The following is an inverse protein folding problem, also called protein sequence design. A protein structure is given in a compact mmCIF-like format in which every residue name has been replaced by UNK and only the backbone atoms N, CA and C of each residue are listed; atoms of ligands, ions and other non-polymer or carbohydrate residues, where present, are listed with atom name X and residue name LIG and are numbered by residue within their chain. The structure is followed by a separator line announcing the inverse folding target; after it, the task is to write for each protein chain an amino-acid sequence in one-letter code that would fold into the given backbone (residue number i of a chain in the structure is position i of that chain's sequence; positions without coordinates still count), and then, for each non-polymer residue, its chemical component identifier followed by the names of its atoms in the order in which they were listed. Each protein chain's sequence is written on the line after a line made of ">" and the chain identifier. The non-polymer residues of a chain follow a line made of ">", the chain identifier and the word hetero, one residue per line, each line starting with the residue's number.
data_IF_670705166153
#
_entry.id   IF_670705166153
#
_cell.length_a   1.000
_cell.length_b   1.000
_cell.length_c   1.000
_cell.angle_alpha   90.00
_cell.angle_beta   90.00
_cell.angle_gamma   90.00
#
_symmetry.space_group_name_H-M   'P 1'
#
loop_
_entity.id
_entity.type
_entity.pdbx_description
1 polymer ?
#
# COMPACT_ATOMS: atom_id res chain seq x y z
N UNK A 1 7.17 15.56 -19.60
CA UNK A 1 6.50 14.64 -19.80
C UNK A 1 6.54 13.27 -19.18
N UNK A 2 6.12 12.92 -18.08
CA UNK A 2 6.48 11.56 -17.30
C UNK A 2 4.98 10.99 -18.10
N UNK A 3 5.44 10.02 -19.14
CA UNK A 3 4.78 9.06 -19.61
C UNK A 3 4.01 7.99 -18.38
N UNK A 4 2.73 8.41 -17.98
CA UNK A 4 2.13 6.96 -16.79
C UNK A 4 2.25 5.94 -17.31
N UNK A 5 3.12 4.66 -16.74
CA UNK A 5 2.86 3.41 -17.54
C UNK A 5 1.41 2.55 -16.06
N UNK A 6 0.22 3.90 -16.52
CA UNK A 6 -0.55 3.14 -16.14
C UNK A 6 -2.14 3.18 -17.22
N UNK A 7 -1.35 3.32 -18.49
CA UNK A 7 -2.33 3.19 -19.79
C UNK A 7 -2.13 1.63 -19.87
N UNK A 8 -3.71 1.42 -20.44
CA UNK A 8 -4.23 0.07 -20.49
C UNK A 8 -3.11 0.05 -22.43
N UNK A 9 -2.55 -0.91 -22.05
CA UNK A 9 -2.10 -1.69 -23.71
C UNK A 9 -3.50 -2.54 -23.95
N UNK A 10 -4.34 -1.99 -24.76
CA UNK A 10 -5.05 -2.40 -25.41
C UNK A 10 -5.21 -2.57 -27.17
N UNK A 11 -3.45 -2.35 -27.61
CA UNK A 11 -3.26 -2.66 -28.97
C UNK A 11 -3.68 -4.40 -29.37
N UNK A 12 -3.86 -4.68 -30.03
CA UNK A 12 -4.56 -6.12 -30.53
C UNK A 12 -6.11 -6.65 -30.22
N UNK A 13 -7.23 -5.13 -29.31
CA UNK A 13 -8.09 -5.76 -29.08
C UNK A 13 -9.02 -4.97 -30.15
N UNK A 14 -10.24 -5.81 -30.51
CA UNK A 14 -11.06 -5.07 -31.39
C UNK A 14 -11.61 -3.70 -30.52
N UNK A 15 -12.54 -3.03 -31.74
CA UNK A 15 -12.36 -1.89 -30.94
C UNK A 15 -14.01 -1.92 -29.87
N UNK A 16 -14.93 -2.44 -29.99
CA UNK A 16 -16.13 -2.47 -28.92
C UNK A 16 -15.28 -3.02 -27.74
N UNK A 17 -14.63 -4.16 -27.75
CA UNK A 17 -13.87 -4.50 -26.51
C UNK A 17 -12.73 -3.53 -25.93
N UNK A 18 -12.02 -2.78 -26.83
CA UNK A 18 -11.70 -1.88 -26.01
C UNK A 18 -12.52 -0.57 -25.28
N UNK A 19 -13.76 -0.21 -26.29
CA UNK A 19 -14.55 1.01 -25.32
C UNK A 19 -15.01 0.49 -23.98
N UNK A 20 -15.47 -0.77 -24.21
CA UNK A 20 -15.83 -1.50 -23.16
C UNK A 20 -14.58 -1.61 -21.90
N UNK A 21 -13.90 -1.99 -22.00
CA UNK A 21 -12.71 -1.71 -21.00
C UNK A 21 -12.34 -0.40 -20.19
N UNK A 22 -12.34 0.73 -21.27
CA UNK A 22 -12.81 2.08 -20.76
C UNK A 22 -13.84 2.26 -20.29
N UNK A 23 -15.05 2.32 -20.93
CA UNK A 23 -16.16 2.41 -19.84
C UNK A 23 -15.88 1.44 -18.29
N UNK A 24 -15.60 0.71 -18.27
CA UNK A 24 -15.49 -0.43 -16.94
C UNK A 24 -14.53 0.58 -16.16
N UNK A 25 -13.10 0.94 -16.68
CA UNK A 25 -12.39 1.95 -15.90
C UNK A 25 -12.83 3.22 -15.09
N UNK A 26 -13.58 4.00 -16.21
CA UNK A 26 -14.48 5.19 -15.94
C UNK A 26 -15.12 4.77 -14.80
N UNK A 27 -16.21 3.76 -14.68
CA UNK A 27 -17.13 3.07 -13.40
C UNK A 27 -16.31 2.82 -12.51
N UNK A 28 -15.24 2.43 -12.50
CA UNK A 28 -14.25 2.35 -10.95
C UNK A 28 -13.88 3.24 -10.52
N UNK A 29 -13.73 4.04 -10.99
CA UNK A 29 -13.17 5.57 -10.93
C UNK A 29 -14.79 6.61 -10.32
N UNK A 30 -15.59 6.55 -11.14
CA UNK A 30 -16.78 6.66 -10.46
C UNK A 30 -17.40 6.67 -9.58
N UNK A 31 -17.86 5.63 -9.88
CA UNK A 31 -19.16 4.66 -9.48
C UNK A 31 -18.62 3.80 -8.10
N UNK A 32 -17.36 3.51 -8.32
CA UNK A 32 -17.13 2.35 -7.08
C UNK A 32 -16.27 2.87 -6.35
N UNK A 33 -15.63 4.48 -6.69
CA UNK A 33 -14.78 5.09 -5.69
C UNK A 33 -13.62 4.45 -5.22
N UNK A 34 -13.11 3.24 -5.78
CA UNK A 34 -11.68 2.97 -5.64
C UNK A 34 -10.61 3.37 -5.35
N UNK A 35 -10.00 3.07 -4.11
CA UNK A 35 -8.43 3.80 -4.09
C UNK A 35 -7.94 3.30 -5.12
N UNK A 36 -7.13 4.81 -5.81
CA UNK A 36 -6.12 4.98 -6.79
C UNK A 36 -5.20 3.41 -7.20
N UNK A 37 -4.84 3.33 -6.21
CA UNK A 37 -4.09 2.55 -6.19
C UNK A 37 -4.27 0.81 -6.35
N UNK A 38 -6.11 0.55 -6.25
CA UNK A 38 -6.33 -0.47 -6.09
C UNK A 38 -7.27 -0.31 -7.88
N UNK A 39 -7.39 0.76 -8.17
CA UNK A 39 -7.55 1.02 -9.55
C UNK A 39 -6.72 0.23 -10.56
N UNK A 40 -4.97 1.32 -10.21
CA UNK A 40 -4.33 0.91 -10.95
C UNK A 40 -3.87 -0.49 -10.74
N UNK A 41 -3.96 -1.40 -9.75
CA UNK A 41 -3.77 -2.90 -10.16
C UNK A 41 -5.08 -3.62 -10.87
N UNK A 42 -5.80 -2.95 -10.60
CA UNK A 42 -7.03 -3.82 -11.26
C UNK A 42 -7.03 -3.61 -12.92
N UNK A 43 -6.41 -2.52 -13.48
CA UNK A 43 -6.46 -1.85 -14.66
C UNK A 43 -5.09 -3.17 -14.98
N UNK A 44 -3.75 -2.92 -14.63
CA UNK A 44 -2.79 -3.55 -14.43
C UNK A 44 -2.66 -5.02 -14.91
N UNK A 45 -3.62 -5.99 -13.80
CA UNK A 45 -4.46 -7.04 -13.99
C UNK A 45 -4.99 -7.38 -15.45
N UNK A 46 -6.00 -6.58 -15.96
CA UNK A 46 -6.78 -6.97 -16.81
C UNK A 46 -5.93 -6.80 -18.10
N UNK A 47 -5.02 -5.67 -18.25
CA UNK A 47 -4.09 -5.57 -19.73
C UNK A 47 -3.54 -6.95 -19.71
N UNK A 48 -3.22 -7.85 -18.35
CA UNK A 48 -2.03 -8.57 -18.45
C UNK A 48 -3.21 -9.77 -19.10
N UNK A 49 -4.63 -10.10 -18.75
CA UNK A 49 -5.28 -11.07 -19.02
C UNK A 49 -5.63 -10.66 -20.28
N UNK A 50 -5.91 -9.50 -21.15
CA UNK A 50 -6.08 -9.11 -22.54
C UNK A 50 -4.71 -9.50 -23.22
N UNK A 51 -3.62 -9.10 -22.83
CA UNK A 51 -2.55 -9.86 -23.47
C UNK A 51 -2.56 -11.15 -23.79
N UNK A 52 -2.74 -11.56 -22.55
CA UNK A 52 -2.76 -13.82 -22.72
C UNK A 52 -4.22 -14.30 -23.36
N UNK A 53 -5.19 -13.30 -23.88
CA UNK A 53 -6.05 -13.92 -24.55
C UNK A 53 -5.70 -13.75 -26.37
N UNK A 54 -5.10 -12.17 -26.65
CA UNK A 54 -4.69 -12.03 -27.61
C UNK A 54 -3.69 -13.44 -28.12
N UNK A 55 -2.37 -13.88 -27.39
CA UNK A 55 -1.56 -15.30 -27.75
C UNK A 55 -2.62 -15.98 -27.93
N UNK A 56 -3.45 -16.16 -26.76
CA UNK A 56 -4.00 -17.49 -26.55
C UNK A 56 -5.00 -17.86 -27.46
N UNK A 57 -5.99 -16.81 -28.07
CA UNK A 57 -7.05 -17.48 -28.99
C UNK A 57 -6.31 -17.55 -30.13
N UNK A 58 -5.62 -17.08 -30.54
CA UNK A 58 -4.86 -16.27 -32.07
C UNK A 58 -5.27 -15.74 -32.87
N UNK A 59 -6.57 -14.75 -32.30
CA UNK A 59 -7.28 -13.76 -32.90
C UNK A 59 -7.16 -12.78 -31.71
N UNK A 60 -7.39 -11.51 -33.22
CA UNK A 60 -8.33 -10.19 -32.09
C UNK A 60 -9.16 -10.46 -31.06
N UNK A 61 -9.52 -10.00 -29.94
CA UNK A 61 -10.41 -10.57 -29.30
C UNK A 61 -11.57 -9.23 -29.01
N UNK A 62 -12.62 -9.76 -29.57
CA UNK A 62 -14.22 -9.42 -29.31
C UNK A 62 -14.74 -9.50 -27.87
N UNK A 63 -15.81 -9.05 -28.02
CA UNK A 63 -17.01 -8.97 -27.11
C UNK A 63 -17.49 -10.49 -26.87
N UNK A 64 -18.35 -11.08 -28.62
CA UNK A 64 -18.24 -12.14 -28.88
C UNK A 64 -17.34 -13.40 -28.11
N UNK A 65 -16.11 -13.10 -28.70
CA UNK A 65 -14.51 -14.11 -27.78
C UNK A 65 -14.58 -14.03 -26.48
N UNK A 66 -14.80 -12.44 -25.55
CA UNK A 66 -14.92 -12.65 -24.36
C UNK A 66 -15.91 -13.54 -23.63
N UNK A 67 -17.67 -13.79 -24.56
CA UNK A 67 -18.52 -14.06 -23.99
C UNK A 67 -18.50 -15.89 -24.39
N UNK A 68 -17.55 -16.34 -24.85
CA UNK A 68 -17.04 -17.44 -25.30
C UNK A 68 -16.12 -18.15 -24.51
N UNK A 69 -15.43 -17.54 -23.95
CA UNK A 69 -14.40 -17.99 -23.15
C UNK A 69 -14.82 -19.07 -21.82
N UNK A 70 -14.20 -20.21 -22.22
CA UNK A 70 -14.27 -20.85 -20.89
C UNK A 70 -13.68 -21.28 -19.78
N UNK A 71 -14.36 -22.05 -18.33
CA UNK A 71 -13.27 -22.01 -17.45
C UNK A 71 -11.54 -22.37 -17.56
N UNK A 72 -11.70 -23.11 -18.75
CA UNK A 72 -10.40 -23.47 -19.06
C UNK A 72 -9.71 -22.47 -19.50
N UNK A 73 -9.88 -21.42 -20.05
CA UNK A 73 -9.00 -20.40 -20.42
C UNK A 73 -8.66 -19.60 -19.20
N UNK A 74 -9.80 -18.95 -18.44
CA UNK A 74 -9.22 -18.54 -17.22
C UNK A 74 -8.16 -19.62 -16.28
N UNK A 75 -8.22 -20.79 -16.31
CA UNK A 75 -7.54 -21.22 -15.75
C UNK A 75 -5.77 -21.65 -16.08
N UNK A 76 -5.92 -21.40 -17.76
CA UNK A 76 -4.65 -21.43 -18.50
C UNK A 76 -4.07 -19.88 -18.24
N UNK A 77 -4.54 -18.97 -18.02
CA UNK A 77 -4.08 -17.70 -17.65
C UNK A 77 -3.49 -17.76 -16.18
N UNK A 78 -4.17 -18.19 -14.92
CA UNK A 78 -4.12 -18.32 -13.77
C UNK A 78 -2.38 -19.55 -13.46
N UNK A 79 -2.24 -20.64 -14.48
CA UNK A 79 -1.63 -21.73 -14.73
C UNK A 79 -0.25 -20.59 -15.12
N UNK A 80 -0.37 -20.19 -16.46
CA UNK A 80 0.66 -18.96 -16.52
C UNK A 80 1.05 -17.63 -15.84
N UNK A 81 0.32 -17.28 -15.19
CA UNK A 81 0.84 -16.08 -14.24
C UNK A 81 2.04 -16.99 -12.58
N UNK A 82 1.46 -18.42 -12.50
CA UNK A 82 2.11 -19.16 -11.41
C UNK A 82 3.50 -19.97 -12.00
N UNK A 83 3.59 -20.69 -13.64
CA UNK A 83 4.71 -20.80 -14.10
C UNK A 83 5.95 -19.19 -14.27
N UNK A 84 5.11 -17.95 -14.12
CA UNK A 84 6.28 -16.85 -13.96
C UNK A 84 5.92 -16.41 -12.49
N UNK A 85 6.03 -17.14 -11.64
CA UNK A 85 6.49 -16.58 -9.95
C UNK A 85 5.36 -15.89 -9.47
N UNK A 86 4.31 -15.65 -10.29
CA UNK A 86 3.19 -14.53 -9.89
C UNK A 86 2.81 -15.58 -8.27
N UNK A 87 3.07 -14.72 -7.05
CA UNK A 87 2.59 -15.03 -6.01
C UNK A 87 0.82 -15.31 -5.86
N UNK A 88 0.08 -16.32 -5.14
CA UNK A 88 -0.79 -17.09 -4.89
C UNK A 88 -2.18 -15.67 -4.88
N UNK A 89 -1.61 -14.60 -3.58
CA UNK A 89 -2.44 -13.35 -3.79
C UNK A 89 -2.48 -12.45 -4.57
N UNK A 90 -1.62 -12.10 -5.45
CA UNK A 90 -1.46 -11.63 -7.11
C UNK A 90 -2.16 -12.08 -8.21
N UNK A 91 -2.44 -13.78 -8.13
CA UNK A 91 -3.30 -14.19 -9.38
C UNK A 91 -4.68 -13.94 -8.46
N UNK A 92 -5.02 -14.40 -7.42
CA UNK A 92 -6.25 -13.82 -6.68
C UNK A 92 -6.76 -12.76 -6.82
N UNK A 93 -5.94 -11.59 -6.81
CA UNK A 93 -6.18 -10.48 -7.19
C UNK A 93 -6.59 -10.09 -8.79
N UNK A 94 -6.02 -10.75 -9.17
CA UNK A 94 -5.91 -10.29 -10.77
C UNK A 94 -7.36 -10.95 -11.17
N UNK A 95 -7.68 -12.64 -10.87
CA UNK A 95 -8.93 -13.17 -11.00
C UNK A 95 -10.08 -12.35 -10.57
N UNK A 96 -9.90 -11.54 -9.04
CA UNK A 96 -11.44 -10.71 -9.11
C UNK A 96 -11.01 -9.46 -9.64
N UNK A 97 -10.06 -9.06 -10.64
CA UNK A 97 -10.03 -7.85 -11.37
C UNK A 97 -11.04 -8.07 -12.58
N UNK A 98 -10.54 -9.43 -13.26
CA UNK A 98 -11.27 -10.03 -14.57
C UNK A 98 -12.51 -10.26 -14.40
N UNK A 99 -13.15 -10.75 -13.02
CA UNK A 99 -14.37 -11.30 -12.52
C UNK A 99 -15.10 -9.93 -12.53
N UNK A 100 -14.30 -8.55 -12.10
CA UNK A 100 -14.97 -7.66 -11.98
C UNK A 100 -14.99 -7.00 -13.28
N UNK A 101 -14.59 -6.95 -14.50
CA UNK A 101 -15.10 -6.33 -15.79
C UNK A 101 -16.02 -7.68 -16.19
N UNK A 102 -15.80 -8.78 -15.95
CA UNK A 102 -17.05 -9.45 -16.46
C UNK A 102 -18.51 -9.15 -16.31
N UNK A 103 -18.58 -9.14 -14.53
CA UNK A 103 -19.83 -9.05 -13.98
C UNK A 103 -20.27 -7.33 -14.65
N UNK A 104 -19.30 -6.24 -15.07
CA UNK A 104 -19.61 -4.97 -15.50
C UNK A 104 -20.49 -5.24 -17.12
N UNK A 105 -19.10 -6.19 -17.89
CA UNK A 105 -19.87 -5.97 -19.05
C UNK A 105 -21.16 -7.05 -19.06
N UNK A 106 -21.46 -7.81 -18.29
CA UNK A 106 -23.33 -8.64 -18.12
C UNK A 106 -24.09 -7.21 -17.66
N UNK A 107 -23.50 -6.28 -16.74
CA UNK A 107 -24.55 -5.76 -16.12
C UNK A 107 -24.51 -4.80 -17.22
N UNK A 108 -23.86 -4.63 -18.19
CA UNK A 108 -24.07 -3.62 -19.14
C UNK A 108 -24.69 -4.39 -20.74
N UNK A 109 -25.03 -5.63 -20.39
CA UNK A 109 -25.75 -6.36 -21.79
C UNK A 109 -24.74 -6.38 -22.67
N UNK A 110 -23.25 -6.21 -22.76
CA UNK A 110 -22.79 -6.46 -23.49
C UNK A 110 -22.26 -7.75 -23.80
N UNK A 111 -22.11 -8.46 -22.39
CA UNK A 111 -22.55 -9.77 -23.26
C UNK A 111 -23.42 -10.76 -22.06
N UNK A 112 -23.87 -11.95 -22.53
CA UNK A 112 -24.84 -12.57 -21.89
C UNK A 112 -24.42 -13.20 -20.63
N UNK A 113 -23.27 -14.01 -20.40
CA UNK A 113 -22.88 -14.84 -19.50
C UNK A 113 -21.11 -14.38 -19.76
N UNK A 114 -20.69 -14.95 -18.22
CA UNK A 114 -19.29 -15.03 -18.06
C UNK A 114 -19.02 -16.07 -17.24
N UNK A 115 -18.16 -17.37 -17.98
CA UNK A 115 -17.59 -18.69 -16.78
C UNK A 115 -16.67 -18.26 -16.09
N UNK A 116 -16.13 -16.94 -15.59
CA UNK A 116 -15.41 -16.54 -14.87
C UNK A 116 -15.40 -16.85 -13.51
N UNK A 117 -16.97 -16.39 -13.32
CA UNK A 117 -17.49 -16.56 -11.65
C UNK A 117 -17.33 -17.93 -11.19
N UNK A 118 -17.31 -19.03 -12.27
CA UNK A 118 -17.10 -20.73 -11.55
C UNK A 118 -15.58 -21.26 -11.09
N UNK A 119 -14.66 -20.11 -11.78
CA UNK A 119 -13.19 -20.22 -11.59
C UNK A 119 -12.61 -20.58 -9.89
N UNK A 120 -12.02 -21.21 -9.36
CA UNK A 120 -11.99 -21.31 -8.35
C UNK A 120 -10.53 -20.06 -7.78
N UNK A 121 -10.47 -19.07 -6.98
CA UNK A 121 -9.44 -18.72 -6.63
C UNK A 121 -8.27 -19.14 -6.35
N UNK A 122 -6.80 -19.63 -6.12
CA UNK A 122 -5.87 -19.93 -5.96
C UNK A 122 -5.68 -19.98 -4.57
N UNK A 123 -5.84 -20.63 -3.64
CA UNK A 123 -5.38 -20.76 -2.06
C UNK A 123 -4.75 -20.21 -1.31
N UNK A 124 -4.61 -18.86 -1.10
CA UNK A 124 -3.32 -18.39 -0.53
C UNK A 124 -3.16 -18.80 1.08
N UNK A 125 -1.77 -19.17 1.50
CA UNK A 125 -0.90 -19.74 2.03
C UNK A 125 -1.77 -18.61 3.66
N UNK A 126 -2.74 -18.62 4.94
CA UNK A 126 -2.69 -18.16 5.43
C UNK A 126 -1.67 -17.43 6.51
N UNK A 127 -0.80 -16.48 5.66
CA UNK A 127 0.52 -15.76 6.61
C UNK A 127 -0.33 -14.72 7.16
N UNK A 128 -0.18 -15.66 8.71
CA UNK A 128 -0.20 -14.72 9.70
C UNK A 128 1.03 -13.55 9.93
N UNK A 129 0.90 -12.46 9.64
CA UNK A 129 1.86 -11.03 9.86
C UNK A 129 2.66 -11.69 10.97
N UNK A 130 3.73 -12.02 11.24
CA UNK A 130 4.28 -12.05 12.29
C UNK A 130 4.61 -10.46 12.74
N UNK A 131 4.72 -10.03 13.76
CA UNK A 131 5.18 -8.97 14.46
C UNK A 131 6.67 -8.87 13.88
N UNK A 132 7.65 -8.23 14.25
CA UNK A 132 9.14 -8.10 14.90
C UNK A 132 9.29 -7.72 16.42
N UNK A 133 10.28 -9.00 16.50
CA UNK A 133 10.60 -8.25 18.33
C UNK A 133 11.02 -7.27 18.56
N UNK A 134 11.04 -6.48 19.71
CA UNK A 134 11.37 -5.30 19.88
C UNK A 134 12.59 -5.09 19.22
N UNK A 135 13.93 -5.94 19.48
CA UNK A 135 14.98 -5.88 19.26
C UNK A 135 15.05 -6.40 17.97
N UNK A 136 14.41 -6.30 17.24
CA UNK A 136 14.86 -6.56 15.51
C UNK A 136 13.85 -5.38 15.01
N UNK A 137 12.97 -4.80 15.87
CA UNK A 137 12.22 -3.25 15.24
C UNK A 137 13.73 -2.30 15.39
N UNK A 138 14.57 -2.43 17.03
CA UNK A 138 15.45 -1.55 16.75
C UNK A 138 16.54 -1.81 16.24
N UNK A 139 16.93 -2.70 15.72
CA UNK A 139 17.77 -3.19 14.65
C UNK A 139 17.34 -2.85 13.20
N UNK A 140 16.63 -2.66 12.78
CA UNK A 140 16.13 -2.10 11.90
C UNK A 140 15.94 -1.04 11.56
N UNK A 141 15.02 -0.21 12.48
CA UNK A 141 15.69 1.57 12.56
C UNK A 141 17.22 1.65 13.50
N UNK A 142 17.95 1.27 13.30
CA UNK A 142 19.42 1.54 13.83
C UNK A 142 19.79 1.38 11.71
N UNK A 143 19.64 0.37 11.40
CA UNK A 143 20.39 -0.14 9.69
C UNK A 143 19.82 0.93 9.06
N UNK A 144 18.41 1.52 9.45
CA UNK A 144 18.13 2.81 8.31
C UNK A 144 18.01 4.06 8.48
N UNK A 145 19.26 4.18 9.59
CA UNK A 145 20.44 5.12 9.58
C UNK A 145 21.57 5.33 9.02
N UNK A 146 21.78 3.92 8.67
CA UNK A 146 22.98 3.29 8.34
C UNK A 146 23.28 4.09 6.21
N UNK A 147 23.96 4.84 5.56
CA UNK A 147 23.53 4.52 4.35
C UNK A 147 23.75 2.96 3.53
N UNK A 148 22.79 2.64 2.72
CA UNK A 148 23.15 1.35 2.51
C UNK A 148 24.11 1.27 1.47
N UNK A 149 24.89 2.42 1.13
CA UNK A 149 26.57 2.26 0.02
C UNK A 149 26.79 3.53 0.15
N UNK A 150 28.66 3.72 0.09
CA UNK A 150 28.95 5.25 0.64
C UNK A 150 28.61 5.93 -0.57
N UNK A 151 28.36 5.72 -1.53
CA UNK A 151 27.89 7.01 -2.84
C UNK A 151 26.40 7.42 -2.17
N UNK A 152 25.87 7.48 -1.68
CA UNK A 152 24.56 7.66 -1.07
C UNK A 152 24.68 8.52 0.06
N UNK A 153 24.01 9.57 -0.36
CA UNK A 153 23.91 10.86 0.73
C UNK A 153 23.68 10.37 2.55
N UNK A 154 24.04 10.85 2.99
CA UNK A 154 24.01 10.58 4.92
C UNK A 154 21.91 11.63 4.91
N UNK A 155 21.58 12.67 4.41
CA UNK A 155 20.32 12.30 4.40
C UNK A 155 19.53 11.34 4.11
N UNK A 156 19.86 10.79 3.08
CA UNK A 156 18.77 9.75 2.54
C UNK A 156 18.79 8.81 3.43
N UNK A 157 19.81 8.10 4.16
CA UNK A 157 19.22 7.38 5.19
C UNK A 157 18.46 7.68 6.54
N UNK A 158 19.01 9.34 6.73
CA UNK A 158 18.10 9.86 7.70
C UNK A 158 16.73 10.08 7.03
N UNK A 159 16.73 10.14 5.90
CA UNK A 159 15.12 10.11 5.56
C UNK A 159 14.44 8.75 5.65
N UNK A 160 15.25 7.78 5.31
CA UNK A 160 15.00 6.42 5.71
C UNK A 160 14.43 5.83 6.96
N UNK A 161 15.56 5.99 8.07
CA UNK A 161 15.07 6.30 9.24
C UNK A 161 13.85 7.09 9.82
N UNK A 162 13.99 8.34 9.76
CA UNK A 162 12.58 9.26 10.21
C UNK A 162 11.12 8.83 9.30
N UNK A 163 11.02 7.99 8.49
CA UNK A 163 10.07 7.11 7.98
C UNK A 163 10.06 6.01 8.05
N UNK A 164 10.58 5.10 8.75
CA UNK A 164 10.39 3.86 9.23
C UNK A 164 10.13 3.89 10.66
N UNK A 165 10.58 5.80 11.47
CA UNK A 165 10.41 5.47 12.40
C UNK A 165 9.15 5.57 12.78
N UNK A 166 8.43 6.92 11.90
CA UNK A 166 6.89 6.92 11.59
C UNK A 166 6.25 5.63 11.81
N UNK A 167 6.88 4.36 11.11
CA UNK A 167 5.64 3.47 10.43
C UNK A 167 5.62 2.56 11.67
N UNK A 168 6.85 2.45 12.86
CA UNK A 168 6.83 1.90 14.06
C UNK A 168 6.66 2.45 14.90
N UNK A 169 6.95 4.08 14.89
CA UNK A 169 6.85 5.16 16.27
C UNK A 169 5.14 5.47 16.06
N UNK A 170 4.55 5.51 15.49
CA UNK A 170 2.91 6.24 15.08
C UNK A 170 1.93 5.55 14.80
N UNK A 171 2.28 4.10 14.12
CA UNK A 171 1.82 3.34 13.56
C UNK A 171 1.24 3.30 12.98
N UNK A 172 1.91 4.42 11.14
CA UNK A 172 1.63 4.68 9.97
C UNK A 172 1.61 3.70 9.04
N UNK A 173 0.59 3.51 8.10
CA UNK A 173 0.98 2.88 6.78
C UNK A 173 1.77 3.85 5.92
N UNK A 174 2.82 3.05 5.33
CA UNK A 174 3.45 3.87 4.83
C UNK A 174 3.06 5.02 3.83
N UNK A 175 1.67 4.31 2.72
CA UNK A 175 1.10 5.71 1.87
C UNK A 175 0.65 6.52 2.41
N UNK A 176 0.06 6.78 4.16
CA UNK A 176 -0.46 7.45 5.34
C UNK A 176 1.13 8.81 5.32
N UNK A 177 2.71 7.95 5.62
CA UNK A 177 3.37 8.37 6.17
C UNK A 177 3.96 9.26 4.45
N UNK A 178 3.69 8.47 3.67
CA UNK A 178 4.09 9.37 2.55
C UNK A 178 3.55 10.32 2.07
N UNK A 179 2.29 10.28 2.49
CA UNK A 179 1.14 11.92 2.04
C UNK A 179 1.35 12.97 2.76
N UNK A 180 1.99 12.44 3.84
CA UNK A 180 2.51 13.81 4.44
C UNK A 180 3.34 15.05 4.16
N UNK A 181 3.18 16.43 4.50
CA UNK A 181 3.50 17.41 3.97
C UNK A 181 4.45 18.40 4.51
N UNK A 182 5.11 19.45 4.38
CA UNK A 182 5.64 20.22 5.31
C UNK A 182 5.50 21.00 5.85
N UNK A 183 4.27 21.37 5.57
CA UNK A 183 3.10 22.07 6.43
C UNK A 183 2.83 21.14 8.00
N UNK A 184 3.16 20.08 7.98
CA UNK A 184 3.38 18.89 9.30
C UNK A 184 4.14 18.85 10.27
N UNK A 185 5.20 19.77 9.74
CA UNK A 185 6.90 20.28 10.15
C UNK A 185 6.93 21.25 10.63
N UNK A 186 7.56 21.36 12.32
CA UNK A 186 7.90 20.39 12.51
C UNK A 186 6.95 19.75 13.77
N UNK A 187 6.80 18.24 13.34
CA UNK A 187 6.32 17.55 13.86
C UNK A 187 6.09 17.69 15.86
N UNK A 188 4.91 17.67 16.15
CA UNK A 188 4.62 17.75 17.68
C UNK A 188 4.21 16.61 18.31
N UNK A 189 3.90 16.68 19.33
CA UNK A 189 3.14 15.10 20.44
C UNK A 189 2.08 14.43 19.93
N UNK A 190 1.68 14.96 18.63
CA UNK A 190 0.17 14.72 17.84
C UNK A 190 0.14 14.59 16.40
N UNK A 191 0.20 13.92 15.88
CA UNK A 191 -0.11 13.96 13.83
C UNK A 191 -1.70 13.72 13.45
N UNK A 192 -1.81 14.61 12.90
CA UNK A 192 -3.37 14.35 12.11
C UNK A 192 -2.81 13.69 10.51
N UNK A 193 -2.93 12.51 10.57
CA UNK A 193 -3.43 11.55 9.22
C UNK A 193 -4.29 11.51 8.54
N UNK A 194 -4.49 11.49 7.59
CA UNK A 194 -5.46 11.07 7.00
C UNK A 194 -5.20 9.56 6.12
N UNK A 195 -6.17 8.52 6.64
CA UNK A 195 -6.20 7.33 6.07
C UNK A 195 -7.25 7.12 4.67
N UNK A 196 -6.95 5.78 4.48
CA UNK A 196 -8.30 5.51 3.48
C UNK A 196 -10.34 5.98 3.42
N UNK A 197 -10.40 6.24 2.19
CA UNK A 197 -12.04 7.09 2.24
C UNK A 197 -11.75 8.89 2.86
N UNK A 198 -10.67 9.29 3.01
CA UNK A 198 -10.90 10.92 3.42
C UNK A 198 -10.73 10.93 4.93
N UNK A 199 -10.30 10.01 5.89
CA UNK A 199 -11.23 9.41 7.24
C UNK A 199 -9.80 10.14 8.31
N UNK A 200 -10.05 11.06 9.20
CA UNK A 200 -8.89 11.36 9.59
C UNK A 200 -8.53 10.99 10.88
N UNK A 201 -7.47 10.82 11.45
CA UNK A 201 -7.18 10.51 12.58
C UNK A 201 -6.23 11.47 13.44
N UNK A 202 -6.34 11.21 14.67
CA UNK A 202 -4.93 11.78 15.15
C UNK A 202 -3.81 10.59 15.76
N UNK A 203 -2.54 10.93 15.80
CA UNK A 203 -1.70 9.96 16.30
C UNK A 203 -0.57 10.06 17.02
N UNK A 204 -0.23 9.95 18.07
CA UNK A 204 0.48 10.48 19.36
C UNK A 204 2.09 9.58 18.34
N UNK A 205 3.19 10.87 18.47
CA UNK A 205 4.49 10.27 17.80
C UNK A 205 5.80 10.69 19.43
N UNK A 206 6.37 9.94 19.30
CA UNK A 206 7.01 9.94 20.79
C UNK A 206 7.97 11.02 20.41
N UNK A 207 8.87 11.37 20.99
CA UNK A 207 10.52 12.11 20.60
C UNK A 207 11.04 11.41 19.94
N UNK A 208 11.66 10.50 20.01
CA UNK A 208 12.33 10.15 19.52
C UNK A 208 12.08 9.93 18.02
N UNK A 209 11.00 9.59 17.05
CA UNK A 209 10.62 10.08 16.11
C UNK A 209 10.64 11.33 15.24
N UNK A 210 10.14 12.32 16.46
CA UNK A 210 9.93 13.54 15.95
C UNK A 210 11.13 13.85 15.76
N UNK A 211 12.39 13.79 16.62
CA UNK A 211 13.64 14.06 16.76
C UNK A 211 14.58 13.16 15.10
N UNK A 212 13.99 12.16 15.03
CA UNK A 212 14.64 11.57 13.65
C UNK A 212 13.68 12.05 12.36
N UNK A 213 12.85 13.10 12.31
CA UNK A 213 12.28 13.77 11.49
C UNK A 213 13.15 15.09 10.91
N UNK A 214 13.41 15.89 12.43
CA UNK A 214 14.14 16.87 12.50
C UNK A 214 15.58 16.72 12.12
N UNK A 215 15.60 15.82 12.15
CA UNK A 215 17.32 15.19 11.58
C UNK A 215 17.81 15.33 10.22
N UNK A 216 16.52 14.62 9.84
CA UNK A 216 16.22 14.78 8.22
C UNK A 216 16.10 16.07 7.60
N UNK A 217 15.06 16.92 7.93
CA UNK A 217 14.63 18.18 7.79
C UNK A 217 15.90 19.19 7.60
N UNK A 218 16.53 18.88 8.80
CA UNK A 218 18.17 19.72 8.93
C UNK A 218 18.75 19.02 7.85
N UNK A 219 19.16 17.56 7.74
CA UNK A 219 20.44 17.33 6.44
C UNK A 219 19.81 17.31 5.28
N UNK A 220 18.40 17.82 5.08
CA UNK A 220 17.50 17.51 3.44
C UNK A 220 18.18 18.50 2.76
N UNK A 221 18.98 18.45 1.30
CA UNK A 221 19.30 19.82 0.70
C UNK A 221 18.07 19.95 0.05
N UNK A 222 16.86 19.45 -0.09
CA UNK A 222 15.85 20.30 -0.96
C UNK A 222 14.79 21.06 -0.27
N UNK A 223 14.73 22.08 -0.46
CA UNK A 223 14.07 22.98 0.05
C UNK A 223 12.46 23.07 -0.69
N UNK A 224 11.45 22.54 -0.10
CA UNK A 224 10.02 22.62 -0.61
C UNK A 224 8.82 23.63 0.42
N UNK A 225 8.14 24.23 -0.65
CA UNK A 225 7.27 24.64 -0.03
C UNK A 225 6.39 24.03 1.07
N UNK A 226 5.33 25.05 1.66
CA UNK A 226 4.76 24.13 3.05
C UNK A 226 3.74 22.70 2.37
N UNK A 227 3.05 23.03 1.33
CA UNK A 227 2.51 21.95 0.62
C UNK A 227 3.22 21.08 -0.09
N UNK A 228 4.36 21.10 -0.51
CA UNK A 228 5.34 20.10 -0.79
C UNK A 228 5.53 18.67 0.13
N UNK A 229 5.67 17.42 -0.83
CA UNK A 229 6.24 16.32 0.54
C UNK A 229 7.20 16.59 1.33
N UNK A 230 6.81 15.92 2.74
CA UNK A 230 7.69 15.60 3.69
C UNK A 230 8.81 14.55 3.56
N UNK A 231 8.27 13.78 2.69
CA UNK A 231 9.43 12.65 2.22
C UNK A 231 10.08 12.61 1.00
N UNK A 232 11.24 13.34 0.58
CA UNK A 232 11.27 13.70 -0.75
C UNK A 232 12.73 12.68 -1.27
N UNK A 233 12.69 11.84 -2.77
CA UNK A 233 13.70 11.33 -3.42
C UNK A 233 14.51 12.35 -3.55
N UNK A 234 15.88 11.52 -4.42
CA UNK A 234 17.16 11.66 -4.38
C UNK A 234 17.14 13.30 -5.32
N UNK A 235 16.28 13.00 -6.08
CA UNK A 235 16.02 14.29 -7.26
C UNK A 235 15.15 15.49 -6.69
N UNK A 236 14.52 15.16 -5.51
CA UNK A 236 13.72 16.78 -4.61
C UNK A 236 12.22 16.45 -5.43
N UNK A 237 11.99 15.24 -5.42
CA UNK A 237 10.17 15.42 -5.99
C UNK A 237 10.05 13.95 -4.69
N UNK A 238 8.32 13.70 -4.54
CA UNK A 238 8.02 13.06 -4.03
C UNK A 238 8.68 11.48 -3.67
N UNK A 239 8.84 11.12 -2.49
CA UNK A 239 9.60 9.59 -2.27
C UNK A 239 8.59 8.89 -2.81
N UNK A 240 8.93 8.02 -4.00
CA UNK A 240 8.37 6.65 -4.36
C UNK A 240 8.13 5.80 -3.38
N UNK A 241 6.80 4.87 -3.14
CA UNK A 241 6.67 3.94 -2.18
C UNK A 241 7.37 2.67 -2.60
N UNK A 242 7.37 2.43 -3.46
CA UNK A 242 8.93 1.57 -4.33
C UNK A 242 9.85 1.40 -4.26
N UNK A 243 10.74 2.92 -3.35
CA UNK A 243 12.03 3.38 -2.89
C UNK A 243 11.81 2.70 -1.71
N UNK A 244 11.20 2.86 -0.80
CA UNK A 244 10.72 3.39 0.13
C UNK A 244 10.37 1.72 0.84
N UNK A 245 10.23 0.78 0.07
CA UNK A 245 9.53 -0.57 0.10
C UNK A 245 11.20 -1.49 -0.15
N UNK A 246 11.94 -0.83 -1.03
CA UNK A 246 13.18 -1.76 -1.45
C UNK A 246 14.20 -1.42 -0.48
N UNK A 247 14.26 0.01 0.49
CA UNK A 247 15.52 0.04 1.52
C UNK A 247 14.96 -0.79 2.26
N UNK A 248 13.47 -1.02 2.71
CA UNK A 248 13.27 -2.22 3.64
C UNK A 248 13.98 -3.63 3.35
N UNK A 249 13.70 -4.10 1.84
CA UNK A 249 14.44 -5.24 1.40
C UNK A 249 15.23 -5.11 1.86
N UNK A 250 16.64 -4.37 0.87
CA UNK A 250 18.12 -4.24 2.01
C UNK A 250 17.94 -4.42 3.17
N UNK A 251 17.42 -3.52 3.98
CA UNK A 251 17.78 -3.56 5.46
C UNK A 251 17.54 -5.29 5.96
N UNK A 252 16.37 -5.90 5.10
CA UNK A 252 15.80 -7.01 5.61
C UNK A 252 17.10 -7.98 5.01
N UNK A 253 17.57 -7.73 4.14
CA UNK A 253 18.73 -8.92 3.57
C UNK A 253 19.84 -8.42 4.31
N UNK A 254 20.22 -7.00 4.61
CA UNK A 254 21.77 -7.19 5.71
C UNK A 254 21.54 -7.53 7.29
N UNK A 255 20.15 -7.40 7.42
CA UNK A 255 20.30 -8.36 8.91
C UNK A 255 19.58 -9.76 8.70
N UNK A 256 19.71 -10.26 7.45
CA UNK A 256 19.57 -11.74 7.85
C UNK A 256 17.77 -11.83 8.27
N UNK A 257 16.64 -10.97 7.89
CA UNK A 257 15.32 -11.11 8.13
C UNK A 257 14.73 -11.80 7.57
N UNK A 258 13.09 -12.30 7.58
CA UNK A 258 12.99 -13.23 7.05
C UNK A 258 11.84 -12.51 6.31
N UNK A 259 11.36 -12.52 5.01
CA UNK A 259 11.03 -11.82 3.77
C UNK A 259 9.12 -11.40 4.86
N UNK A 260 8.80 -11.81 5.42
CA UNK A 260 7.81 -11.14 6.25
C UNK A 260 8.14 -9.60 6.87
N UNK A 261 9.56 -9.33 7.07
CA UNK A 261 10.08 -7.72 7.42
C UNK A 261 9.79 -7.39 6.35
N UNK A 262 8.48 -6.46 6.51
CA UNK A 262 8.04 -5.30 5.74
C UNK A 262 7.81 -4.22 6.40
N UNK A 263 7.11 -2.78 5.90
CA UNK A 263 6.72 -1.37 6.02
C UNK A 263 5.36 -2.09 7.09
N UNK A 264 5.03 -2.99 6.65
CA UNK A 264 3.55 -3.28 7.48
C UNK A 264 3.78 -3.91 8.64
N UNK A 265 4.82 -4.73 8.50
CA UNK A 265 5.54 -5.37 9.77
C UNK A 265 5.42 -4.66 10.69
N UNK A 266 6.52 -3.78 10.59
CA UNK A 266 6.82 -2.65 11.21
C UNK A 266 5.54 -1.55 12.02
N UNK A 267 4.55 -1.69 11.39
CA UNK A 267 2.89 -0.78 11.92
C UNK A 267 2.58 -2.23 12.96
N UNK A 268 2.44 -3.24 12.48
CA UNK A 268 1.82 -4.03 12.75
C UNK A 268 2.69 -4.72 14.83
N UNK A 269 4.16 -4.79 14.51
CA UNK A 269 4.86 -4.40 15.36
C UNK A 269 5.05 -3.59 17.01
N UNK A 270 4.42 -2.70 16.47
CA UNK A 270 3.39 -1.21 16.90
C UNK A 270 2.62 -1.60 17.87
N UNK A 271 1.57 -2.28 17.26
CA UNK A 271 0.06 -2.46 17.29
C UNK A 271 0.26 -3.92 18.56
N UNK A 272 1.23 -4.79 18.38
CA UNK A 272 1.48 -5.69 19.38
C UNK A 272 2.47 -5.20 20.38
N UNK A 273 3.38 -4.65 20.08
CA UNK A 273 4.19 -4.36 21.40
C UNK A 273 3.29 -3.21 22.46
N UNK A 274 2.53 -2.48 21.90
CA UNK A 274 1.45 -1.47 22.68
C UNK A 274 0.68 -2.47 23.41
N UNK A 275 0.26 -3.27 22.98
CA UNK A 275 -0.75 -4.55 23.73
C UNK A 275 -0.12 -5.57 24.80
N UNK A 276 1.33 -5.68 24.46
CA UNK A 276 2.00 -6.68 25.36
C UNK A 276 2.72 -5.59 26.36
N UNK A 277 2.75 -4.36 26.15
CA UNK A 277 2.71 -3.30 27.25
C UNK A 277 1.94 -3.46 28.15
N UNK A 278 0.53 -3.37 27.93
CA UNK A 278 -0.56 -3.57 28.84
C UNK A 278 -1.68 -2.31 27.92
N UNK A 279 -1.47 -1.99 26.61
CA UNK A 279 -2.36 -1.32 26.02
C UNK A 279 -3.52 -1.83 25.92
N UNK A 280 -4.73 -1.08 25.82
CA UNK A 280 -5.77 -1.12 25.85
C UNK A 280 -6.26 -1.89 23.83
N UNK A 281 -6.86 -2.33 23.96
CA UNK A 281 -6.75 -3.47 22.47
C UNK A 281 -8.01 -2.24 21.80
N UNK A 282 -8.88 -1.46 22.06
CA UNK A 282 -9.79 -0.59 21.82
C UNK A 282 -8.73 0.42 21.24
N UNK A 283 -8.75 1.07 22.28
CA UNK A 283 -6.80 2.43 21.84
C UNK A 283 -6.59 2.30 21.14
N UNK A 284 -5.69 0.94 20.50
CA UNK A 284 -4.83 0.82 19.59
C UNK A 284 -5.32 0.37 18.56
N UNK A 285 -6.65 0.04 18.09
CA UNK A 285 -7.21 -0.60 17.03
C UNK A 285 -7.78 1.19 16.64
N UNK A 286 -8.48 2.05 17.52
CA UNK A 286 -8.56 3.50 17.06
C UNK A 286 -7.21 4.12 16.49
N UNK A 287 -6.51 4.25 17.51
CA UNK A 287 -4.81 4.28 16.30
C UNK A 287 -4.56 3.94 15.45
N UNK A 288 -5.05 2.78 15.32
CA UNK A 288 -4.50 1.99 13.91
C UNK A 288 -5.71 2.45 12.39
N UNK A 289 -6.80 3.29 12.94
CA UNK A 289 -7.77 3.42 11.88
C UNK A 289 -7.86 1.90 11.26
N UNK A 290 -8.78 0.84 11.92
CA UNK A 290 -8.90 0.14 11.70
C UNK A 290 -11.05 0.12 11.52
N UNK A 291 -11.27 -0.03 10.35
CA UNK A 291 -12.69 0.18 9.85
C UNK A 291 -13.80 -0.54 10.42
N UNK A 292 -13.81 -0.65 11.56
CA UNK A 292 -14.71 -1.57 12.64
C UNK A 292 -15.97 -0.85 13.29
N UNK A 293 -16.12 0.54 13.93
CA UNK A 293 -16.59 1.01 14.91
C UNK A 293 -16.51 2.60 14.36
N UNK A 294 -18.01 2.93 13.94
CA UNK A 294 -18.37 4.25 13.81
C UNK A 294 -17.92 5.26 14.78
N UNK A 295 -17.22 5.97 14.83
CA UNK A 295 -16.96 7.41 16.09
C UNK A 295 -16.25 8.30 15.15
N UNK A 296 -16.25 9.21 14.43
CA UNK A 296 -16.17 10.31 13.81
C UNK A 296 -16.23 11.44 14.73
N UNK A 297 -16.78 12.02 15.65
CA UNK A 297 -17.58 12.16 16.66
C UNK A 297 -17.35 13.00 17.89
N UNK A 298 -16.21 12.25 18.59
CA UNK A 298 -16.28 11.96 19.97
C UNK A 298 -14.52 12.10 20.57
N UNK A 299 -13.76 12.75 19.88
CA UNK A 299 -12.41 13.14 20.44
C UNK A 299 -12.37 14.56 20.52
N UNK A 300 -12.90 15.67 20.68
CA UNK A 300 -12.82 16.87 20.79
C UNK A 300 -12.45 17.27 22.50
N UNK A 301 -11.51 16.97 23.51
CA UNK A 301 -10.95 17.45 24.69
C UNK A 301 -10.76 16.49 25.81
N UNK A 302 -11.20 15.25 25.82
CA UNK A 302 -10.97 14.56 27.31
C UNK A 302 -9.66 13.35 26.66
N UNK A 303 -9.84 12.96 25.66
CA UNK A 303 -9.32 11.84 25.38
C UNK A 303 -7.72 11.75 24.97
N UNK A 304 -7.42 13.14 24.79
CA UNK A 304 -5.88 12.97 24.47
C UNK A 304 -5.09 12.92 25.41
N UNK A 305 -4.84 13.47 26.70
CA UNK A 305 -4.28 13.18 27.54
C UNK A 305 -4.33 11.48 28.18
N UNK A 306 -4.94 10.97 28.33
CA UNK A 306 -5.30 9.59 28.60
C UNK A 306 -4.96 8.55 27.23
N UNK A 307 -4.89 9.33 25.90
CA UNK A 307 -4.06 8.64 24.95
C UNK A 307 -2.91 8.67 24.97
N UNK A 308 -2.23 9.85 24.95
CA UNK A 308 -0.86 9.90 25.07
C UNK A 308 -0.09 9.38 26.70
N UNK A 309 -0.96 9.41 27.75
CA UNK A 309 0.00 8.61 28.44
C UNK A 309 -0.19 6.80 28.48
N UNK A 310 -1.58 6.44 28.32
CA UNK A 310 -1.27 5.23 27.56
C UNK A 310 -0.69 4.59 26.30
N UNK A 311 -0.38 5.80 25.53
CA UNK A 311 0.64 5.33 24.91
C UNK A 311 1.94 5.33 25.05
N UNK A 312 2.46 6.46 26.24
CA UNK A 312 3.85 6.42 26.67
C UNK A 312 4.32 5.46 27.77
N UNK A 313 2.85 4.89 28.37
CA UNK A 313 2.96 3.46 28.93
C UNK A 313 3.70 2.27 28.56
N UNK A 314 2.77 2.45 27.34
CA UNK A 314 3.33 1.21 26.10
C UNK A 314 4.06 1.17 25.46
N UNK A 315 4.24 2.30 25.35
CA UNK A 315 5.57 2.15 23.97
C UNK A 315 7.31 1.84 24.50
N UNK A 316 7.62 0.96 24.16
CA UNK A 316 9.25 0.49 24.38
C UNK A 316 10.14 1.28 24.33
N UNK A 317 10.09 2.50 23.96
CA UNK A 317 10.64 3.63 23.47
C UNK A 317 10.23 5.34 24.02
N UNK A 318 8.97 5.27 24.82
CA UNK A 318 8.51 6.64 24.84
C UNK A 318 9.74 7.22 26.07
#
# INVERSE_FOLDING_TARGET
>A
MISSRSDLNLAGLAPNLTIAIALWRDWLRGQRRLAENTEKAYVTDVSEFMAFLIEHLGETPDLAAIERLHIRDYRAWLARRAAKGISASSRARGLAAVRGLMRFLTRQELIKESAASAVRAPKQPKRQPRPLGVQTAKAVLKEAATPPRPEVEAWVALRDHALLFLLYGAGLRIGEALSLTRRQAPIGETLTVTGKGGKTRMVPVIPSARLAVDSYLAACPHQVGKDGPLFLGVRGGLLADGIARRRMREIRVSLGLPESATPHALRHSFATHLLEAGGDLRTIQELLGHAGLSTTQRYLGVDRARLLDAYRAAHPRA
#
